data_IF_491185869282
#
_entry.id   IF_491185869282
#
_cell.length_a   1.000
_cell.length_b   1.000
_cell.length_c   1.000
_cell.angle_alpha   90.00
_cell.angle_beta   90.00
_cell.angle_gamma   90.00
#
_symmetry.space_group_name_H-M   'P 1'
#
loop_
_entity.id
_entity.type
_entity.pdbx_description
1 polymer ?
#
# COMPACT_ATOMS: atom_id res chain seq x y z
N UNK A 1 -10.31 -12.13 18.91
CA UNK A 1 -9.44 -12.23 17.81
C UNK A 1 -10.20 -11.13 16.74
N UNK A 2 -11.40 -11.55 16.36
CA UNK A 2 -12.62 -10.64 15.75
C UNK A 2 -12.56 -8.84 16.14
N UNK A 3 -12.28 -8.88 17.31
CA UNK A 3 -12.54 -7.41 17.81
C UNK A 3 -11.52 -6.39 17.61
N UNK A 4 -10.39 -6.74 17.60
CA UNK A 4 -9.74 -5.93 16.81
C UNK A 4 -9.07 -5.73 14.95
N UNK A 5 -9.49 -6.84 14.58
CA UNK A 5 -10.00 -6.16 13.11
C UNK A 5 -11.05 -5.56 12.77
N UNK A 6 -11.79 -5.34 13.46
CA UNK A 6 -13.17 -4.46 13.14
C UNK A 6 -12.59 -3.04 13.58
N UNK A 7 -11.75 -3.24 15.21
CA UNK A 7 -11.85 -1.75 15.19
C UNK A 7 -10.60 -0.57 14.49
N UNK A 8 -9.40 -1.75 13.95
CA UNK A 8 -8.96 -0.75 13.00
C UNK A 8 -9.59 -0.72 11.56
N UNK A 9 -10.33 -1.36 11.10
CA UNK A 9 -11.27 -1.23 9.90
C UNK A 9 -12.33 -0.31 10.64
N UNK A 10 -12.59 0.10 11.12
CA UNK A 10 -13.78 1.38 11.49
C UNK A 10 -12.77 2.62 11.84
N UNK A 11 -11.67 2.55 12.50
CA UNK A 11 -10.41 3.61 12.32
C UNK A 11 -10.43 3.96 10.92
N UNK A 12 -10.33 3.17 9.78
CA UNK A 12 -10.14 3.02 8.27
C UNK A 12 -11.33 3.94 7.72
N UNK A 13 -12.49 3.73 7.98
CA UNK A 13 -13.64 5.10 7.97
C UNK A 13 -13.11 6.18 8.69
N UNK A 14 -12.72 6.60 9.58
CA UNK A 14 -12.48 7.99 10.54
C UNK A 14 -10.99 8.53 10.52
N UNK A 15 -10.45 7.51 9.55
CA UNK A 15 -8.81 8.59 9.04
C UNK A 15 -7.72 9.09 10.46
N UNK A 16 -8.56 8.12 11.18
CA UNK A 16 -7.93 8.35 12.96
C UNK A 16 -6.61 6.89 12.88
N UNK A 17 -5.71 7.67 12.64
CA UNK A 17 -3.71 6.59 12.39
C UNK A 17 -3.12 6.23 14.00
N UNK A 18 -3.50 7.72 15.27
CA UNK A 18 -3.45 7.28 16.22
C UNK A 18 -4.03 5.90 16.90
N UNK A 19 -5.13 5.86 17.01
CA UNK A 19 -5.77 4.84 17.46
C UNK A 19 -5.53 3.25 16.64
N UNK A 20 -5.34 3.60 15.61
CA UNK A 20 -5.16 2.47 14.70
C UNK A 20 -3.33 1.45 14.97
N UNK A 21 -2.38 2.38 15.23
CA UNK A 21 -1.29 2.27 15.16
C UNK A 21 -1.12 1.66 17.05
N UNK A 22 -1.80 2.15 17.87
CA UNK A 22 -2.04 1.95 19.45
C UNK A 22 -2.34 0.56 19.44
N UNK A 23 -3.80 0.25 18.65
CA UNK A 23 -4.33 -1.31 18.46
C UNK A 23 -3.22 -1.79 18.01
N UNK A 24 -2.74 -1.72 16.58
CA UNK A 24 -1.47 -2.75 16.68
C UNK A 24 0.31 -2.89 16.99
N UNK A 25 0.13 -1.99 18.03
CA UNK A 25 1.38 -1.95 18.72
C UNK A 25 0.71 -3.09 20.04
N UNK A 26 -0.09 -2.79 20.75
CA UNK A 26 -0.40 -3.73 21.55
C UNK A 26 -1.27 -5.04 21.12
N UNK A 27 -1.54 -5.50 20.12
CA UNK A 27 -1.60 -6.90 19.40
C UNK A 27 -0.12 -7.64 19.16
N UNK A 28 0.53 -6.63 19.05
CA UNK A 28 2.04 -6.95 19.06
C UNK A 28 2.43 -7.88 20.69
N UNK A 29 2.19 -6.45 21.45
CA UNK A 29 2.40 -7.06 23.01
C UNK A 29 1.91 -8.31 23.77
N UNK A 30 0.74 -8.03 23.31
CA UNK A 30 -0.53 -9.54 23.47
C UNK A 30 -0.04 -10.74 22.54
N UNK A 31 1.04 -10.44 21.86
CA UNK A 31 1.24 -11.45 21.42
C UNK A 31 0.12 -12.20 20.62
N UNK A 32 -1.08 -11.46 20.13
CA UNK A 32 -2.23 -11.80 19.27
C UNK A 32 -1.71 -11.54 17.71
N UNK A 33 -2.10 -12.58 17.10
CA UNK A 33 -1.18 -12.84 15.72
C UNK A 33 -2.35 -11.94 14.94
N UNK A 34 -1.19 -11.41 14.25
CA UNK A 34 -2.29 -10.17 13.51
C UNK A 34 -2.33 -11.51 11.95
N UNK A 35 -3.69 -11.15 11.77
CA UNK A 35 -4.06 -11.87 10.03
C UNK A 35 -3.91 -10.46 9.18
N UNK A 36 -3.95 -11.10 7.90
CA UNK A 36 -3.76 -9.93 6.48
C UNK A 36 -4.83 -8.88 6.60
N UNK A 37 -6.19 -9.61 6.93
CA UNK A 37 -6.89 -8.36 7.15
C UNK A 37 -6.76 -7.10 8.01
N UNK A 38 -6.68 -7.89 9.29
CA UNK A 38 -5.77 -6.77 10.13
C UNK A 38 -4.32 -5.72 9.70
N UNK A 39 -3.73 -6.23 8.79
CA UNK A 39 -2.26 -5.42 7.99
C UNK A 39 -3.42 -4.68 7.15
N UNK A 40 -4.02 -5.12 6.08
CA UNK A 40 -4.88 -4.43 5.16
C UNK A 40 -5.30 -3.64 5.78
N UNK A 41 -6.40 -2.84 6.73
CA UNK A 41 -6.92 -2.21 7.70
C UNK A 41 -6.18 -1.66 7.90
N UNK A 42 -4.64 -1.77 8.73
CA UNK A 42 -3.40 -0.39 8.78
C UNK A 42 -3.07 0.15 7.89
N UNK A 43 -2.51 -1.24 6.68
CA UNK A 43 -1.98 0.04 6.08
C UNK A 43 -3.18 0.91 5.19
N UNK A 44 -4.02 0.58 4.57
CA UNK A 44 -5.34 1.28 4.16
C UNK A 44 -5.77 2.76 5.13
N UNK A 45 -5.55 2.80 6.72
CA UNK A 45 -5.46 3.84 7.19
C UNK A 45 -4.03 4.71 6.99
N UNK A 46 -3.27 4.24 6.94
CA UNK A 46 -2.22 4.86 6.76
C UNK A 46 -1.85 5.57 5.35
N UNK A 47 -2.35 5.08 4.30
CA UNK A 47 -2.46 5.42 3.18
C UNK A 47 -3.56 6.83 3.12
N UNK A 48 -4.66 6.59 4.03
CA UNK A 48 -5.92 7.54 3.83
C UNK A 48 -5.04 8.61 4.52
N UNK A 49 -4.32 8.67 5.73
CA UNK A 49 -3.15 9.76 6.75
C UNK A 49 -2.30 10.18 5.87
N UNK A 50 -1.69 9.54 4.51
CA UNK A 50 -0.44 10.15 4.18
C UNK A 50 0.42 9.73 4.82
N UNK A 51 0.41 8.83 5.78
CA UNK A 51 1.74 8.69 6.77
C UNK A 51 2.03 7.08 5.81
N UNK A 52 3.07 7.15 4.96
CA UNK A 52 3.77 6.18 4.17
C UNK A 52 4.56 5.39 4.57
N UNK A 53 5.11 6.05 5.85
CA UNK A 53 6.18 5.25 6.43
C UNK A 53 5.50 4.59 7.65
N UNK A 54 4.78 4.69 8.24
CA UNK A 54 3.81 3.73 8.58
C UNK A 54 3.41 2.07 8.30
N UNK A 55 2.56 2.69 7.17
CA UNK A 55 2.07 1.59 6.09
C UNK A 55 3.64 0.72 5.64
N UNK A 56 4.66 0.90 5.72
CA UNK A 56 5.95 0.31 5.58
C UNK A 56 6.56 -0.22 6.05
N UNK A 57 6.38 0.40 7.67
CA UNK A 57 6.55 -0.78 8.80
C UNK A 57 5.60 -1.24 9.48
N UNK A 58 4.22 -1.20 8.94
CA UNK A 58 3.38 -2.02 9.17
C UNK A 58 3.94 -3.31 7.90
N UNK A 59 3.91 -3.16 7.15
CA UNK A 59 4.21 -4.09 5.66
C UNK A 59 5.48 -4.93 6.49
N UNK A 60 6.73 -4.47 6.75
CA UNK A 60 7.30 -5.00 7.35
C UNK A 60 7.65 -6.00 8.27
N UNK A 61 6.89 -5.69 9.39
CA UNK A 61 6.41 -6.35 10.70
C UNK A 61 5.57 -7.20 10.39
N UNK A 62 4.85 -7.21 9.45
CA UNK A 62 4.20 -8.05 9.05
C UNK A 62 3.87 -9.65 8.32
N UNK A 63 5.45 -9.12 7.19
CA UNK A 63 6.05 -10.06 6.75
C UNK A 63 7.34 -10.58 7.47
N UNK A 64 8.14 -9.94 8.35
CA UNK A 64 8.54 -11.12 9.10
C UNK A 64 8.04 -11.95 10.53
N UNK A 65 6.55 -11.09 10.46
CA UNK A 65 5.82 -12.51 11.04
C UNK A 65 5.11 -13.72 10.33
N UNK A 66 5.61 -13.86 9.22
CA UNK A 66 5.30 -14.82 7.85
C UNK A 66 3.95 -14.72 7.75
N UNK A 67 2.98 -13.61 7.82
CA UNK A 67 1.80 -12.98 7.31
C UNK A 67 1.95 -13.21 5.93
N UNK A 68 1.08 -14.00 5.22
CA UNK A 68 0.85 -13.78 3.71
C UNK A 68 -0.39 -12.76 3.32
N UNK A 69 0.70 -11.36 3.21
CA UNK A 69 -0.05 -10.28 2.80
C UNK A 69 -0.41 -10.35 1.43
N UNK A 70 -2.15 -9.53 1.60
CA UNK A 70 -2.70 -9.48 -0.22
C UNK A 70 -2.79 -8.52 -0.90
N UNK A 71 -2.34 -8.73 -2.00
CA UNK A 71 -2.12 -7.96 -3.65
C UNK A 71 -2.90 -6.29 -2.66
N UNK A 72 -4.05 -6.40 -2.67
CA UNK A 72 -4.39 -5.35 -1.65
C UNK A 72 -3.72 -4.25 -0.81
N UNK A 73 -2.93 -5.01 -0.16
CA UNK A 73 -2.31 -4.38 1.27
C UNK A 73 -0.99 -3.68 0.57
N UNK A 74 -0.48 -4.54 -0.65
CA UNK A 74 1.03 -3.90 -0.99
C UNK A 74 -0.04 -2.59 -2.29
N UNK A 75 -1.05 -3.16 -2.82
CA UNK A 75 -1.71 -1.44 -3.93
C UNK A 75 -1.62 -0.65 -2.86
N UNK A 76 -2.17 -0.54 -1.85
CA UNK A 76 -2.83 0.41 -0.59
C UNK A 76 -1.20 1.12 -0.20
N UNK A 77 0.26 0.26 -0.37
CA UNK A 77 1.35 0.66 0.28
C UNK A 77 2.10 1.78 -0.85
N UNK A 78 1.98 0.89 -2.00
CA UNK A 78 2.14 1.88 -3.10
C UNK A 78 1.78 3.01 -3.18
N UNK A 79 0.18 2.86 -3.08
CA UNK A 79 -0.79 3.95 -3.29
C UNK A 79 -0.14 5.51 -1.81
N UNK A 80 -0.16 4.92 -0.49
CA UNK A 80 0.65 5.95 0.46
C UNK A 80 2.04 6.50 -0.11
N UNK A 81 2.96 5.92 -0.85
CA UNK A 81 4.22 5.92 -1.08
C UNK A 81 3.71 7.19 -2.08
N UNK A 82 2.76 6.80 -2.95
CA UNK A 82 2.56 7.80 -4.22
C UNK A 82 2.00 8.84 -4.12
N UNK A 83 1.14 8.82 -3.25
CA UNK A 83 1.09 10.18 -2.49
C UNK A 83 1.51 10.41 -2.14
N UNK A 84 2.52 10.78 -1.48
CA UNK A 84 3.80 10.87 -0.42
C UNK A 84 5.16 11.72 -1.47
N UNK A 85 5.12 10.96 -2.55
CA UNK A 85 6.12 11.67 -3.63
C UNK A 85 7.26 10.60 -3.64
N UNK A 86 7.36 9.78 -3.06
CA UNK A 86 8.40 8.67 -2.91
C UNK A 86 8.35 7.44 -3.57
N UNK A 87 8.87 7.94 -4.52
CA UNK A 87 8.93 7.23 -5.59
C UNK A 87 9.93 6.45 -5.77
N UNK A 88 10.72 6.18 -5.32
CA UNK A 88 12.02 4.87 -4.93
C UNK A 88 10.72 3.97 -4.48
N UNK A 89 10.20 4.31 -3.29
CA UNK A 89 9.96 3.51 -2.35
C UNK A 89 8.20 2.67 -3.25
N UNK A 90 7.98 3.28 -3.73
CA UNK A 90 6.72 2.82 -4.77
C UNK A 90 7.08 2.05 -5.42
N UNK A 91 8.87 2.37 -6.45
CA UNK A 91 8.73 1.31 -7.51
C UNK A 91 9.18 -0.03 -6.69
N UNK A 92 10.04 0.17 -5.28
CA UNK A 92 10.39 -0.75 -4.60
C UNK A 92 9.22 -2.06 -4.49
N UNK A 93 8.21 -1.64 -4.10
CA UNK A 93 7.03 -2.12 -3.77
C UNK A 93 6.40 -2.82 -4.59
N UNK A 94 6.30 -2.25 -5.72
CA UNK A 94 5.82 -2.11 -7.11
C UNK A 94 6.29 -3.41 -7.26
N UNK A 95 7.89 -3.54 -8.08
CA UNK A 95 8.18 -4.82 -8.52
C UNK A 95 8.00 -5.97 -7.56
N UNK A 96 8.12 -5.62 -5.90
CA UNK A 96 8.31 -6.78 -4.94
C UNK A 96 7.42 -7.19 -4.70
N UNK A 97 5.42 -6.85 -5.58
CA UNK A 97 4.25 -7.56 -5.93
C UNK A 97 5.05 -8.70 -6.97
N UNK A 98 5.21 -8.10 -7.85
CA UNK A 98 5.64 -9.16 -8.84
C UNK A 98 6.53 -10.25 -8.61
N UNK A 99 7.51 -10.20 -7.82
CA UNK A 99 8.51 -11.11 -7.62
C UNK A 99 7.97 -11.87 -6.55
N UNK A 100 7.14 -11.62 -5.63
CA UNK A 100 5.94 -12.56 -5.45
C UNK A 100 5.26 -13.04 -6.22
N UNK A 101 5.14 -12.65 -7.05
CA UNK A 101 3.70 -13.61 -8.44
C UNK A 101 2.70 -13.33 -7.76
N UNK A 102 2.51 -11.49 -6.85
CA UNK A 102 1.28 -11.06 -6.86
C UNK A 102 1.27 -9.89 -8.26
N UNK A 103 0.09 -9.47 -9.04
CA UNK A 103 -0.14 -9.00 -10.07
C UNK A 103 -0.27 -7.75 -9.57
N UNK A 104 0.06 -6.56 -10.07
CA UNK A 104 -0.07 -5.42 -9.61
C UNK A 104 -1.54 -4.85 -10.78
N UNK A 105 -2.20 -4.13 -9.26
CA UNK A 105 -3.88 -3.58 -9.62
C UNK A 105 -3.36 -2.40 -10.73
N UNK A 106 -4.72 -1.61 -11.13
CA UNK A 106 -4.28 -0.15 -12.07
C UNK A 106 -4.20 0.76 -11.23
N UNK A 107 -4.71 0.11 -9.52
CA UNK A 107 -4.58 0.90 -8.73
C UNK A 107 -2.90 1.30 -8.38
N UNK A 108 -2.53 0.31 -8.19
CA UNK A 108 -0.59 0.40 -7.98
C UNK A 108 0.11 1.00 -8.90
N UNK A 109 -0.62 0.52 -10.36
CA UNK A 109 -0.10 1.25 -11.77
C UNK A 109 -0.56 2.95 -11.55
N UNK A 110 -1.46 3.48 -11.47
CA UNK A 110 -1.98 4.62 -11.14
C UNK A 110 -0.91 5.32 -9.90
N UNK A 111 -0.67 4.90 -8.52
CA UNK A 111 -0.23 5.18 -7.91
C UNK A 111 1.70 5.24 -8.30
N UNK A 112 1.86 4.55 -8.75
CA UNK A 112 3.39 4.40 -9.22
C UNK A 112 3.30 6.06 -10.34
N UNK A 113 2.67 5.96 -10.83
CA UNK A 113 2.52 6.35 -11.96
C UNK A 113 2.70 8.47 -11.49
N UNK A 114 1.91 8.73 -10.57
CA UNK A 114 1.50 9.73 -10.18
C UNK A 114 2.84 10.24 -8.96
N UNK A 115 3.97 8.42 -8.48
CA UNK A 115 4.99 8.92 -7.35
C UNK A 115 5.93 9.35 -8.11
N UNK A 116 5.98 8.95 -9.54
CA UNK A 116 7.29 9.18 -11.00
C UNK A 116 6.71 10.70 -10.87
N UNK A 117 5.63 10.74 -11.46
CA UNK A 117 5.47 12.38 -11.90
C UNK A 117 6.02 13.14 -11.13
N UNK A 118 5.45 13.44 -9.66
CA UNK A 118 5.79 13.90 -8.55
C UNK A 118 7.85 13.84 -8.27
N UNK A 119 8.52 12.46 -8.91
CA UNK A 119 9.63 12.78 -8.82
C UNK A 119 10.44 13.44 -9.98
N UNK A 120 9.51 13.94 -11.21
CA UNK A 120 9.97 13.79 -12.34
C UNK A 120 10.41 13.08 -13.09
N UNK A 121 10.07 12.21 -13.04
CA UNK A 121 10.82 10.58 -13.75
C UNK A 121 10.01 10.33 -14.87
N UNK A 122 9.75 11.06 -15.63
CA UNK A 122 9.25 11.05 -17.16
C UNK A 122 9.36 9.91 -17.26
N UNK A 123 10.47 9.58 -17.76
CA UNK A 123 11.34 8.14 -18.46
C UNK A 123 10.71 6.94 -18.19
N UNK A 124 10.71 7.06 -16.61
CA UNK A 124 10.38 5.72 -15.99
C UNK A 124 8.77 5.40 -16.03
N UNK A 125 7.67 6.94 -15.87
CA UNK A 125 6.88 6.49 -16.30
C UNK A 125 6.20 5.74 -17.57
N UNK A 126 6.82 6.88 -18.68
CA UNK A 126 6.50 6.12 -20.14
C UNK A 126 6.94 4.57 -20.08
N UNK A 127 7.54 3.78 -19.41
CA UNK A 127 8.04 2.94 -19.52
C UNK A 127 6.78 2.12 -18.72
N UNK A 128 6.87 2.83 -17.23
CA UNK A 128 5.37 2.23 -16.85
C UNK A 128 4.25 2.23 -17.48
N UNK A 129 3.74 3.13 -18.19
CA UNK A 129 2.58 3.45 -19.01
C UNK A 129 2.80 2.18 -20.29
N UNK A 130 3.73 1.65 -20.55
CA UNK A 130 4.07 1.01 -21.86
C UNK A 130 3.58 -0.31 -21.41
N UNK A 131 4.17 -1.00 -20.44
CA UNK A 131 4.03 -2.25 -19.86
C UNK A 131 2.39 -1.98 -18.93
N UNK A 132 1.84 -1.28 -18.86
CA UNK A 132 0.32 -0.90 -18.14
C UNK A 132 -0.46 -1.41 -19.61
N UNK A 133 0.02 -1.13 -20.72
CA UNK A 133 -1.10 -1.18 -21.94
C UNK A 133 -0.26 -2.43 -22.45
N UNK A 134 0.92 -2.89 -22.62
CA UNK A 134 0.85 -4.51 -22.76
C UNK A 134 0.63 -5.40 -21.99
N UNK A 135 0.05 -5.31 -21.33
CA UNK A 135 -0.66 -6.12 -19.65
C UNK A 135 -2.21 -6.08 -20.10
N UNK A 136 -3.18 -5.33 -21.05
CA UNK A 136 -4.18 -5.00 -21.66
C UNK A 136 -4.84 -4.37 -20.16
N UNK A 137 -4.40 -3.77 -19.38
CA UNK A 137 -4.55 -2.94 -18.23
C UNK A 137 -5.43 -1.67 -18.56
N UNK A 138 -6.45 -1.33 -19.07
CA UNK A 138 -7.13 -0.28 -19.26
C UNK A 138 -6.12 0.72 -18.23
N UNK A 139 -6.02 1.99 -18.73
CA UNK A 139 -5.36 3.13 -18.50
C UNK A 139 -6.90 3.91 -17.89
N UNK A 140 -7.05 4.20 -16.53
CA UNK A 140 -7.79 4.81 -16.19
C UNK A 140 -7.73 6.33 -16.19
N UNK A 141 -8.74 7.38 -16.58
CA UNK A 141 -8.83 8.75 -16.64
C UNK A 141 -7.86 9.50 -15.63
N UNK A 142 -7.57 8.80 -14.38
CA UNK A 142 -6.23 9.25 -13.70
C UNK A 142 -4.85 9.51 -14.17
N UNK A 143 -4.65 8.14 -14.73
CA UNK A 143 -3.44 7.60 -15.68
C UNK A 143 -2.89 8.90 -16.84
N UNK A 144 -3.89 9.31 -17.49
CA UNK A 144 -3.61 10.33 -18.61
C UNK A 144 -3.48 11.91 -17.95
N UNK A 145 -4.25 12.35 -16.64
CA UNK A 145 -4.34 13.26 -16.30
C UNK A 145 -3.23 13.96 -15.87
N UNK A 146 -1.97 13.57 -15.55
CA UNK A 146 -1.18 13.96 -15.42
C UNK A 146 -0.36 14.69 -16.16
#
# INVERSE_FOLDING_TARGET
>A
VVTCGAAISACGGSQQLAPALVLWSDMQRFGVRANDAVCTALVSVCERCGEWVAALSALQEASEMGIHLSPITYSSAVSACGRAGEWQRALELFWGMARRGLKPDTVAFGALLRALDLGHKWEWALGMLSEMRSRALAPNGITFSA
#
